data_IF_777381307698
#
_entry.id   IF_777381307698
#
_cell.length_a   1.000
_cell.length_b   1.000
_cell.length_c   1.000
_cell.angle_alpha   90.00
_cell.angle_beta   90.00
_cell.angle_gamma   90.00
#
_symmetry.space_group_name_H-M   'P 1'
#
loop_
_entity.id
_entity.type
_entity.pdbx_description
1 polymer ?
#
# COMPACT_ATOMS: atom_id res chain seq x y z
N UNK A 1 11.19 -13.99 23.29
CA UNK A 1 10.89 -15.50 22.24
C UNK A 1 10.80 -15.20 21.00
N UNK A 2 11.67 -15.57 19.81
CA UNK A 2 11.11 -14.98 18.48
C UNK A 2 10.38 -16.22 18.08
N UNK A 3 9.39 -16.42 17.55
CA UNK A 3 8.47 -16.95 16.78
C UNK A 3 9.23 -16.75 15.44
N UNK A 4 9.44 -17.94 15.14
CA UNK A 4 9.73 -18.28 13.56
C UNK A 4 8.25 -18.77 13.29
N UNK A 5 8.23 -18.06 12.04
CA UNK A 5 7.39 -18.18 11.01
C UNK A 5 7.79 -18.92 9.55
N UNK A 6 7.22 -20.19 9.30
CA UNK A 6 8.30 -20.98 8.26
C UNK A 6 8.14 -20.12 7.03
N UNK A 7 6.77 -19.23 6.74
CA UNK A 7 7.32 -18.27 5.64
C UNK A 7 6.54 -17.14 5.39
N UNK A 8 7.35 -16.00 5.74
CA UNK A 8 6.93 -14.40 6.05
C UNK A 8 6.31 -14.02 4.82
N UNK A 9 6.95 -14.10 3.48
CA UNK A 9 6.45 -14.03 2.46
C UNK A 9 4.82 -14.18 2.04
N UNK A 10 4.05 -13.18 1.93
CA UNK A 10 2.29 -13.57 2.24
C UNK A 10 1.88 -12.92 0.97
N UNK A 11 2.50 -12.19 0.18
CA UNK A 11 1.96 -11.72 -1.03
C UNK A 11 3.22 -11.65 -2.56
N UNK A 12 2.59 -11.76 -4.01
CA UNK A 12 3.34 -11.79 -4.82
C UNK A 12 4.04 -10.19 -4.58
N UNK A 13 5.44 -9.68 -5.72
CA UNK A 13 5.39 -8.28 -5.21
C UNK A 13 4.83 -7.85 -6.53
N UNK A 14 4.38 -8.46 -7.03
CA UNK A 14 3.22 -8.07 -8.10
C UNK A 14 2.21 -7.38 -8.54
N UNK A 15 1.26 -7.81 -7.58
CA UNK A 15 -0.21 -8.00 -6.94
C UNK A 15 -0.44 -7.08 -5.36
N UNK A 16 -1.69 -6.17 -5.91
CA UNK A 16 -1.91 -5.67 -4.74
C UNK A 16 -1.89 -6.56 -3.14
N UNK A 17 -1.35 -5.93 -2.45
CA UNK A 17 -0.97 -6.77 -0.57
C UNK A 17 -2.41 -7.23 -0.53
N UNK A 18 -2.94 -8.25 0.12
CA UNK A 18 -4.14 -9.04 0.21
C UNK A 18 -3.96 -9.45 1.99
N UNK A 19 -2.89 -9.33 2.54
CA UNK A 19 -2.62 -9.98 3.78
C UNK A 19 -1.24 -9.14 4.13
N UNK A 20 -1.09 -8.84 5.56
CA UNK A 20 -0.20 -8.42 6.17
C UNK A 20 0.43 -8.60 7.95
N UNK A 21 1.14 -9.00 8.46
CA UNK A 21 1.73 -9.67 9.36
C UNK A 21 1.51 -7.76 10.39
N UNK A 22 1.02 -8.20 11.10
CA UNK A 22 1.07 -7.10 12.36
C UNK A 22 1.51 -7.60 13.71
N UNK A 23 1.87 -7.17 14.71
CA UNK A 23 2.65 -7.62 16.10
C UNK A 23 1.45 -7.60 17.11
N UNK A 24 0.84 -8.00 17.61
CA UNK A 24 0.44 -8.65 19.13
C UNK A 24 0.49 -8.60 20.24
N UNK A 25 1.22 -8.25 21.17
CA UNK A 25 1.57 -8.55 22.40
C UNK A 25 3.04 -9.01 22.05
N UNK A 26 3.48 -8.75 21.20
CA UNK A 26 4.88 -9.29 20.34
C UNK A 26 4.85 -10.18 19.70
N UNK A 27 3.54 -10.95 18.86
CA UNK A 27 3.70 -12.13 17.98
C UNK A 27 3.27 -11.48 16.90
N UNK A 28 3.92 -11.67 15.65
CA UNK A 28 3.65 -11.94 14.81
C UNK A 28 1.57 -12.75 14.44
N UNK A 29 0.64 -11.54 13.90
CA UNK A 29 -0.68 -12.05 13.76
C UNK A 29 -0.41 -11.66 12.37
N UNK A 30 -1.46 -12.75 11.54
CA UNK A 30 -1.80 -12.58 10.41
C UNK A 30 -2.75 -11.44 10.40
N UNK A 31 -2.75 -10.39 9.52
CA UNK A 31 -4.51 -9.87 9.08
C UNK A 31 -5.02 -9.73 7.69
N UNK A 32 -6.34 -9.67 7.69
CA UNK A 32 -6.39 -10.00 6.27
C UNK A 32 -6.48 -7.93 6.19
N UNK A 33 -6.21 -8.17 4.20
CA UNK A 33 -6.28 -7.00 3.95
C UNK A 33 -4.84 -6.36 3.58
N UNK A 34 -4.99 -5.25 3.13
CA UNK A 34 -3.85 -4.31 3.10
C UNK A 34 -3.29 -3.36 4.05
N UNK A 35 -2.08 -3.59 4.89
CA UNK A 35 -1.67 -2.40 5.72
C UNK A 35 -2.24 -1.09 5.51
N UNK A 36 -2.60 -0.33 6.26
CA UNK A 36 -2.63 1.03 6.01
C UNK A 36 -1.61 1.48 6.12
N UNK A 37 -1.37 2.78 5.31
CA UNK A 37 -0.04 3.45 5.37
C UNK A 37 0.03 4.60 7.12
N UNK A 38 0.79 4.79 7.54
CA UNK A 38 1.20 4.93 8.80
C UNK A 38 2.58 4.62 9.28
N UNK A 39 2.33 5.56 10.31
CA UNK A 39 4.14 4.86 11.24
C UNK A 39 3.53 4.98 12.87
N UNK A 40 4.69 4.22 13.43
CA UNK A 40 4.26 4.12 14.71
C UNK A 40 5.35 5.59 15.63
N UNK A 41 4.62 6.11 16.44
CA UNK A 41 5.01 6.71 17.35
C UNK A 41 5.70 5.87 18.85
N UNK A 42 7.06 6.29 19.24
CA UNK A 42 7.38 6.08 20.26
C UNK A 42 7.05 6.91 21.33
N UNK A 43 6.19 7.10 22.66
CA UNK A 43 6.69 8.58 23.45
C UNK A 43 7.79 8.21 24.15
N UNK A 44 8.00 9.66 23.76
CA UNK A 44 9.48 10.23 24.42
C UNK A 44 9.37 10.54 26.26
N UNK A 45 9.22 9.41 26.74
CA UNK A 45 9.52 9.67 28.18
C UNK A 45 10.64 9.08 28.62
N UNK A 46 11.13 9.91 29.73
CA UNK A 46 12.06 10.12 30.14
C UNK A 46 12.06 8.78 31.72
N UNK A 47 11.69 7.87 31.64
CA UNK A 47 12.24 6.96 32.55
C UNK A 47 11.92 5.25 32.46
N UNK A 48 12.14 4.79 33.62
CA UNK A 48 12.47 3.20 33.65
C UNK A 48 10.99 2.38 32.65
N UNK A 49 10.22 3.30 33.31
CA UNK A 49 8.66 3.23 32.92
C UNK A 49 8.36 3.22 31.88
N UNK A 50 8.91 3.50 30.97
CA UNK A 50 8.44 4.01 29.45
C UNK A 50 8.41 2.21 28.90
N UNK A 51 7.16 2.17 29.09
CA UNK A 51 6.91 0.60 28.06
C UNK A 51 7.36 0.88 26.27
N UNK A 52 8.31 0.07 25.89
CA UNK A 52 9.20 0.29 24.92
C UNK A 52 7.96 -0.36 23.91
N UNK A 53 6.50 -1.39 24.72
CA UNK A 53 5.36 -1.90 24.07
C UNK A 53 4.57 -0.28 23.25
N UNK A 54 4.57 0.47 24.35
CA UNK A 54 3.32 1.61 23.82
C UNK A 54 3.49 2.37 22.19
N UNK A 55 3.54 1.73 21.13
CA UNK A 55 4.30 2.02 20.04
C UNK A 55 2.41 2.24 19.45
N UNK A 56 2.23 3.68 19.56
CA UNK A 56 1.10 4.13 18.84
C UNK A 56 1.40 4.49 17.50
N UNK A 57 0.21 3.67 16.74
CA UNK A 57 -0.08 3.91 14.94
C UNK A 57 -0.27 4.98 15.02
N UNK A 58 0.05 5.75 13.78
CA UNK A 58 -0.69 6.83 13.39
C UNK A 58 -0.82 6.65 11.65
N UNK A 59 -2.53 6.39 11.55
CA UNK A 59 -2.60 6.33 10.12
C UNK A 59 -2.47 7.97 9.39
N UNK A 60 -1.76 7.53 7.96
CA UNK A 60 -1.41 8.62 7.17
C UNK A 60 -2.83 8.26 6.53
N UNK A 61 -3.97 9.70 7.11
CA UNK A 61 -5.56 9.05 6.44
C UNK A 61 -5.62 10.12 5.31
N UNK A 62 -4.63 10.67 4.65
CA UNK A 62 -4.83 11.31 3.17
C UNK A 62 -4.24 10.50 2.23
N UNK A 63 -3.18 9.58 2.64
CA UNK A 63 -1.95 8.05 1.64
C UNK A 63 -3.83 7.16 1.39
N UNK A 64 -4.21 6.99 2.72
CA UNK A 64 -5.06 5.49 2.79
C UNK A 64 -6.00 6.31 1.70
N UNK A 65 -6.67 7.73 1.51
CA UNK A 65 -8.01 7.84 0.94
C UNK A 65 -7.35 8.09 -0.46
N UNK A 66 -6.30 8.36 -0.39
CA UNK A 66 -5.68 8.61 -2.36
C UNK A 66 -5.73 6.82 -2.39
N UNK A 67 -5.37 6.11 -1.78
CA UNK A 67 -5.07 4.60 -2.44
C UNK A 67 -6.20 3.54 -2.43
N UNK A 68 -7.30 4.23 -1.66
CA UNK A 68 -8.54 3.56 -2.01
C UNK A 68 -9.86 4.52 -3.37
N UNK A 69 -9.13 5.32 -3.78
CA UNK A 69 -9.90 6.61 -4.88
C UNK A 69 -8.80 5.76 -6.12
N UNK A 70 -7.01 5.43 -6.07
CA UNK A 70 -6.86 4.99 -7.05
C UNK A 70 -7.06 3.71 -7.33
N UNK A 71 -7.71 3.04 -6.38
CA UNK A 71 -7.81 1.85 -7.10
C UNK A 71 -9.53 1.36 -7.16
N UNK A 72 -10.22 2.11 -7.03
CA UNK A 72 -11.46 2.44 -7.48
C UNK A 72 -11.55 2.63 -8.81
N UNK A 73 -10.81 3.87 -9.08
CA UNK A 73 -10.51 4.22 -10.54
C UNK A 73 -9.93 3.21 -11.71
N UNK A 74 -8.51 2.39 -10.38
CA UNK A 74 -8.03 1.41 -11.45
C UNK A 74 -9.27 0.88 -11.78
N UNK A 75 -9.89 0.14 -11.31
CA UNK A 75 -10.84 -1.13 -11.35
C UNK A 75 -12.03 -0.56 -12.70
N UNK A 76 -12.37 0.76 -12.90
CA UNK A 76 -12.95 1.61 -13.74
C UNK A 76 -12.48 1.86 -15.20
N UNK A 77 -11.23 0.99 -15.01
CA UNK A 77 -10.28 1.07 -16.50
C UNK A 77 -9.57 2.62 -16.58
N UNK A 78 -9.09 3.33 -15.63
CA UNK A 78 -8.77 5.00 -15.46
C UNK A 78 -8.90 5.53 -16.08
N UNK A 79 -10.52 6.01 -15.81
CA UNK A 79 -11.49 7.32 -16.69
C UNK A 79 -10.44 8.69 -16.62
N UNK A 80 -10.49 9.57 -17.74
CA UNK A 80 -9.60 10.53 -17.88
C UNK A 80 -8.39 10.73 -18.55
N UNK A 81 -7.95 9.61 -18.48
CA UNK A 81 -6.71 9.84 -18.79
C UNK A 81 -6.87 9.77 -20.49
N UNK A 82 -4.98 10.86 -21.16
CA UNK A 82 -5.61 9.98 -22.48
C UNK A 82 -4.61 9.76 -23.08
N UNK A 83 -4.89 9.28 -24.38
CA UNK A 83 -5.22 7.95 -25.31
C UNK A 83 -3.30 7.24 -25.21
N UNK A 84 -2.63 8.03 -25.26
CA UNK A 84 -1.26 7.56 -24.53
C UNK A 84 -0.98 7.24 -23.34
N UNK A 85 -1.08 8.08 -22.37
CA UNK A 85 -1.10 7.04 -20.94
C UNK A 85 -1.86 6.12 -21.18
N UNK A 86 -3.37 5.92 -21.57
CA UNK A 86 -4.01 4.55 -21.41
C UNK A 86 -2.96 3.58 -22.05
N UNK A 87 -2.20 4.00 -23.61
CA UNK A 87 -1.79 2.48 -23.87
C UNK A 87 -0.11 2.44 -23.00
N UNK A 88 0.18 3.23 -22.52
CA UNK A 88 1.51 3.19 -20.97
C UNK A 88 0.81 2.02 -20.07
N UNK A 89 -0.58 2.44 -19.37
CA UNK A 89 -1.07 2.10 -18.68
C UNK A 89 -1.38 0.71 -18.96
N UNK A 90 -2.03 0.48 -20.01
CA UNK A 90 -1.96 -1.36 -20.39
C UNK A 90 -0.61 -1.77 -21.15
N UNK A 91 -0.02 -1.59 -21.06
CA UNK A 91 1.64 -1.75 -21.48
C UNK A 91 2.13 -2.11 -20.09
N UNK A 92 2.17 -1.56 -19.46
CA UNK A 92 2.53 -1.76 -17.86
C UNK A 92 1.61 -3.10 -17.06
N UNK A 93 0.50 -3.01 -17.74
CA UNK A 93 -0.19 -3.82 -16.78
C UNK A 93 -0.30 -5.47 -17.98
N UNK A 94 0.21 -5.33 -18.80
CA UNK A 94 -0.12 -6.85 -19.68
C UNK A 94 0.85 -7.83 -19.18
N UNK A 95 -0.35 -8.59 -18.54
CA UNK A 95 0.41 -10.23 -17.68
C UNK A 95 1.52 -10.46 -18.30
N UNK A 96 1.11 -10.58 -19.68
CA UNK A 96 2.82 -11.69 -20.97
C UNK A 96 3.79 -10.43 -20.81
N UNK A 97 3.82 -9.49 -19.87
CA UNK A 97 5.26 -8.69 -20.17
C UNK A 97 6.02 -9.27 -19.15
N UNK A 98 7.38 -9.95 -20.16
CA UNK A 98 8.76 -10.23 -19.60
C UNK A 98 9.24 -9.73 -17.92
N UNK A 99 8.98 -8.46 -18.02
CA UNK A 99 9.54 -7.76 -17.12
C UNK A 99 8.28 -7.12 -16.57
N UNK A 100 7.70 -7.33 -15.69
CA UNK A 100 6.67 -6.85 -14.94
C UNK A 100 7.10 -5.81 -14.30
N UNK A 101 6.68 -4.55 -13.89
CA UNK A 101 6.32 -3.71 -12.91
C UNK A 101 5.98 -4.40 -11.10
N UNK A 102 7.11 -4.18 -10.00
CA UNK A 102 6.30 -4.68 -9.04
C UNK A 102 4.97 -3.56 -8.56
N UNK A 103 4.31 -4.16 -7.81
CA UNK A 103 2.88 -3.40 -7.91
C UNK A 103 3.51 -1.91 -7.16
N UNK A 104 4.43 -1.86 -6.44
CA UNK A 104 4.55 -0.12 -5.64
C UNK A 104 4.85 0.68 -6.91
N UNK A 105 5.72 0.23 -7.90
CA UNK A 105 6.02 1.17 -9.01
C UNK A 105 5.14 1.76 -9.92
N UNK A 106 3.82 0.31 -10.07
CA UNK A 106 2.75 0.97 -10.67
C UNK A 106 1.79 1.82 -10.35
N UNK A 107 1.69 1.37 -8.60
CA UNK A 107 0.96 2.25 -8.11
C UNK A 107 1.44 3.62 -7.79
N UNK A 108 2.41 3.90 -8.01
CA UNK A 108 3.39 5.36 -7.91
C UNK A 108 3.30 5.93 -9.07
N UNK A 109 2.84 5.31 -9.88
CA UNK A 109 2.96 5.45 -11.64
C UNK A 109 1.39 6.21 -11.42
N UNK A 110 0.96 5.75 -11.26
CA UNK A 110 -1.04 5.46 -11.19
C UNK A 110 -1.25 6.59 -10.12
N UNK A 111 -0.68 6.95 -9.12
CA UNK A 111 -1.07 8.20 -8.46
C UNK A 111 -0.40 10.07 -8.87
N UNK A 112 0.79 9.49 -9.86
CA UNK A 112 0.71 10.44 -10.22
C UNK A 112 0.23 11.10 -11.22
N UNK A 113 -0.26 10.16 -12.21
CA UNK A 113 -1.28 9.75 -13.69
C UNK A 113 -2.32 10.29 -12.78
N UNK A 114 -3.03 9.82 -11.60
CA UNK A 114 -4.41 10.33 -11.12
C UNK A 114 -4.07 11.67 -10.86
N UNK A 115 -3.66 12.48 -10.06
CA UNK A 115 -3.13 13.47 -9.65
C UNK A 115 -2.76 14.47 -10.62
N UNK A 116 -2.85 14.54 -12.14
CA UNK A 116 -2.22 15.29 -12.92
C UNK A 116 -3.37 15.41 -13.95
N UNK A 117 -3.34 13.88 -14.43
CA UNK A 117 -4.50 13.59 -15.89
C UNK A 117 -6.36 13.55 -15.14
N UNK A 118 -6.42 12.77 -13.99
CA UNK A 118 -7.93 12.25 -13.71
C UNK A 118 -9.06 13.66 -13.36
N UNK A 119 -9.66 13.24 -14.32
CA UNK A 119 -10.28 14.54 -13.74
C UNK A 119 -11.23 15.17 -12.08
N UNK A 120 -11.46 16.17 -12.02
CA UNK A 120 -11.83 16.48 -10.59
C UNK A 120 -12.80 16.13 -9.88
N UNK A 121 -13.62 15.37 -10.36
CA UNK A 121 -14.66 14.30 -10.13
C UNK A 121 -13.72 12.86 -9.56
N UNK A 122 -12.95 12.97 -9.80
CA UNK A 122 -11.88 11.84 -8.92
C UNK A 122 -11.13 11.96 -8.08
N UNK A 123 -11.05 13.26 -7.92
CA UNK A 123 -10.03 13.95 -6.60
C UNK A 123 -11.08 14.13 -5.93
#
# INVERSE_FOLDING_TARGET
MSMLVDNPILNSPFEEPTRYWAYEEGQPVLKEGRRPAGYYLRPRTCGPQTSLLEEEFVPLELVNTIRERIKAWRERGYPGVTPITRQLLNHWNNPERERKLFFCQREAAETLIWLVEASPAEK
#
